data_IF_711616915291
#
_entry.id   IF_711616915291
#
_cell.length_a   1.000
_cell.length_b   1.000
_cell.length_c   1.000
_cell.angle_alpha   90.00
_cell.angle_beta   90.00
_cell.angle_gamma   90.00
#
_symmetry.space_group_name_H-M   'P 1'
#
loop_
_entity.id
_entity.type
_entity.pdbx_description
1 polymer ?
#
# COMPACT_ATOMS: atom_id res chain seq x y z
N UNK A 1 -7.90 -19.88 5.62
CA UNK A 1 -8.85 -18.52 6.06
C UNK A 1 -8.52 -17.39 6.31
N UNK A 2 -7.95 -16.50 5.93
CA UNK A 2 -7.39 -15.49 6.95
C UNK A 2 -8.52 -14.77 7.36
N UNK A 3 -8.56 -14.16 8.58
CA UNK A 3 -9.76 -13.61 9.18
C UNK A 3 -9.36 -12.13 8.72
N UNK A 4 -10.34 -11.61 9.16
CA UNK A 4 -10.81 -10.52 8.64
C UNK A 4 -9.97 -9.89 9.97
N UNK A 5 -8.73 -8.74 9.80
CA UNK A 5 -8.02 -8.50 11.34
C UNK A 5 -8.79 -7.21 11.72
N UNK A 6 -9.81 -6.47 11.26
CA UNK A 6 -10.25 -5.51 11.26
C UNK A 6 -10.03 -4.40 11.97
N UNK A 7 -8.45 -4.38 11.17
CA UNK A 7 -7.33 -3.49 11.34
C UNK A 7 -8.03 -1.79 11.19
N UNK A 8 -8.02 -0.73 11.85
CA UNK A 8 -8.58 0.34 11.75
C UNK A 8 -7.32 1.72 11.57
N UNK A 9 -7.47 2.95 10.75
CA UNK A 9 -6.60 3.79 11.18
C UNK A 9 -5.85 3.93 9.67
N UNK A 10 -4.60 4.64 9.79
CA UNK A 10 -4.05 5.00 8.60
C UNK A 10 -2.60 3.88 8.96
N UNK A 11 -1.86 3.74 7.71
CA UNK A 11 -0.41 2.69 7.60
C UNK A 11 0.57 4.40 7.83
N UNK A 12 1.30 4.10 8.86
CA UNK A 12 2.00 4.29 9.34
C UNK A 12 3.49 4.60 8.65
N UNK A 13 3.92 5.78 8.08
CA UNK A 13 5.55 5.93 7.81
C UNK A 13 6.24 4.91 8.20
N UNK A 14 6.60 4.36 9.41
CA UNK A 14 7.36 3.95 10.28
C UNK A 14 7.72 2.35 9.19
N UNK A 15 6.90 1.80 8.62
CA UNK A 15 6.72 0.91 8.14
C UNK A 15 7.99 0.53 6.94
N UNK A 16 8.46 2.30 6.48
CA UNK A 16 9.40 2.12 5.71
C UNK A 16 11.04 1.51 6.58
N UNK A 17 11.05 1.74 7.64
CA UNK A 17 11.60 1.15 8.28
C UNK A 17 12.16 -0.03 8.23
N UNK A 18 11.31 -0.70 7.26
CA UNK A 18 11.02 -2.57 7.63
C UNK A 18 12.20 -3.42 6.33
N UNK A 19 13.21 -2.70 6.12
CA UNK A 19 14.15 -2.38 4.86
C UNK A 19 14.23 -4.19 3.84
N UNK A 20 14.35 -4.77 5.14
CA UNK A 20 14.06 -6.28 4.20
C UNK A 20 12.41 -6.96 4.25
N UNK A 21 11.41 -6.61 4.47
CA UNK A 21 10.55 -6.22 4.02
C UNK A 21 10.08 -6.81 2.93
N UNK A 22 9.50 -8.60 2.58
CA UNK A 22 9.12 -8.42 1.27
C UNK A 22 8.05 -8.72 0.73
N UNK A 23 7.09 -8.89 2.10
CA UNK A 23 6.09 -9.20 1.53
C UNK A 23 5.13 -8.78 2.34
N UNK A 24 3.85 -8.14 2.22
CA UNK A 24 3.02 -7.03 3.29
C UNK A 24 1.49 -7.46 2.85
N UNK A 25 0.90 -7.90 3.15
CA UNK A 25 -0.82 -8.41 3.25
C UNK A 25 -1.43 -7.73 4.00
N UNK A 26 -1.86 -6.49 3.69
CA UNK A 26 -3.03 -6.48 4.36
C UNK A 26 -4.67 -6.41 3.95
N UNK A 27 -4.77 -6.91 3.49
CA UNK A 27 -5.76 -6.70 2.33
C UNK A 27 -7.33 -7.00 3.16
N UNK A 28 -8.75 -6.77 3.37
CA UNK A 28 -9.62 -7.11 3.91
C UNK A 28 -9.42 -6.49 5.51
N UNK A 29 -9.26 -5.19 5.03
CA UNK A 29 -9.35 -4.55 6.98
C UNK A 29 -9.88 -3.24 6.42
N UNK A 30 -9.77 -1.89 7.44
CA UNK A 30 -10.78 -0.78 7.34
C UNK A 30 -9.49 0.44 7.23
N UNK A 31 -8.16 0.06 6.91
CA UNK A 31 -7.41 1.21 6.71
C UNK A 31 -7.85 2.22 6.05
N UNK A 32 -7.48 3.62 6.11
CA UNK A 32 -7.74 4.91 5.48
C UNK A 32 -6.48 5.79 5.51
N UNK A 33 -6.93 6.30 4.86
CA UNK A 33 -6.04 7.85 4.51
C UNK A 33 -4.94 7.22 3.34
N UNK A 34 -3.92 8.11 2.94
CA UNK A 34 -2.59 7.65 2.10
C UNK A 34 -1.59 6.69 2.50
N UNK A 35 -1.15 5.84 1.13
CA UNK A 35 -0.43 4.47 1.26
C UNK A 35 1.05 5.83 1.50
N UNK A 36 1.84 5.62 2.31
CA UNK A 36 3.23 5.88 2.61
C UNK A 36 4.04 6.13 1.37
N UNK A 37 4.50 7.25 0.58
CA UNK A 37 5.29 7.00 -0.64
C UNK A 37 6.48 5.99 -0.46
N UNK A 38 7.15 6.13 0.75
CA UNK A 38 8.00 4.85 0.88
C UNK A 38 7.99 3.13 0.91
N UNK A 39 6.65 3.48 0.95
CA UNK A 39 6.15 1.66 0.95
C UNK A 39 6.06 1.35 -0.59
N UNK A 40 6.18 2.35 -1.64
CA UNK A 40 5.74 2.06 -2.99
C UNK A 40 7.14 2.52 -4.11
N UNK A 41 7.32 3.65 -3.39
CA UNK A 41 8.60 4.63 -4.35
C UNK A 41 10.05 4.24 -3.28
N UNK A 42 9.80 3.59 -1.96
CA UNK A 42 11.72 3.52 -1.47
C UNK A 42 12.42 2.42 -1.74
N UNK A 43 13.14 2.15 -1.16
CA UNK A 43 14.46 0.96 -1.01
C UNK A 43 14.08 -0.04 -0.87
N UNK A 44 12.72 -0.32 -0.67
CA UNK A 44 11.87 -1.43 0.14
C UNK A 44 12.55 -3.26 -0.94
N UNK A 45 13.21 -3.80 -0.15
CA UNK A 45 13.08 -5.23 -1.28
C UNK A 45 11.73 -5.58 -1.15
N UNK A 46 10.51 -5.05 -1.24
CA UNK A 46 9.05 -5.53 -0.86
C UNK A 46 9.12 -5.78 -2.48
N UNK A 47 8.35 -7.29 -2.86
CA UNK A 47 7.96 -8.05 -4.32
C UNK A 47 6.39 -8.35 -3.94
N UNK A 48 5.59 -8.37 -2.97
CA UNK A 48 4.22 -8.57 -2.85
C UNK A 48 3.94 -7.23 -2.06
N UNK A 49 2.67 -6.56 -2.38
CA UNK A 49 2.05 -5.76 -1.65
C UNK A 49 0.87 -5.74 -2.26
N UNK A 50 -0.20 -6.70 -1.06
CA UNK A 50 -1.68 -6.54 -1.01
C UNK A 50 -2.29 -5.55 -0.13
N UNK A 51 -2.71 -4.75 -0.64
CA UNK A 51 -3.70 -3.86 -0.14
C UNK A 51 -5.42 -3.48 -0.04
N UNK A 52 -5.82 -4.34 -1.00
CA UNK A 52 -6.98 -4.41 -1.43
C UNK A 52 -7.93 -4.13 -0.84
N UNK A 53 -9.29 -3.91 -0.68
CA UNK A 53 -10.68 -4.16 -0.03
C UNK A 53 -10.11 -3.46 1.56
N UNK A 54 -9.92 -1.64 1.39
CA UNK A 54 -9.75 -1.24 2.07
C UNK A 54 -9.97 0.37 1.85
N UNK A 55 -9.95 1.28 3.27
CA UNK A 55 -10.84 2.36 2.67
C UNK A 55 -9.58 3.45 2.29
N UNK A 56 -8.40 3.58 2.03
CA UNK A 56 -7.33 3.84 1.34
C UNK A 56 -7.40 5.08 0.20
N UNK A 57 -7.48 6.41 0.29
CA UNK A 57 -7.45 7.31 -0.50
C UNK A 57 -6.13 7.85 -0.95
N UNK A 58 -6.35 9.00 -1.86
CA UNK A 58 -5.22 9.57 -2.31
C UNK A 58 -4.83 9.35 -3.69
N UNK A 59 -3.67 9.69 -4.11
CA UNK A 59 -2.84 9.49 -5.50
C UNK A 59 -1.68 8.54 -5.21
N UNK A 60 -2.32 7.75 -6.52
CA UNK A 60 -1.37 6.41 -6.41
C UNK A 60 0.06 7.07 -7.54
N UNK A 61 1.53 7.40 -6.99
CA UNK A 61 2.60 7.91 -6.81
C UNK A 61 2.93 7.03 -8.44
N UNK A 62 3.86 7.58 -9.34
CA UNK A 62 4.36 7.21 -10.44
C UNK A 62 5.26 6.79 -10.67
N UNK A 63 5.93 6.18 -8.83
CA UNK A 63 7.01 5.57 -8.89
C UNK A 63 6.34 4.48 -8.04
N UNK A 64 6.73 3.37 -8.77
CA UNK A 64 6.86 1.74 -8.56
C UNK A 64 7.87 0.88 -8.11
N UNK A 65 8.75 0.63 -7.39
CA UNK A 65 10.07 -0.26 -7.79
C UNK A 65 9.79 -1.44 -7.59
N UNK A 66 10.29 -2.51 -8.10
CA UNK A 66 10.41 -4.38 -7.41
C UNK A 66 9.46 -4.84 -7.30
N UNK A 67 8.33 -4.47 -7.21
CA UNK A 67 7.13 -5.44 -7.24
C UNK A 67 6.84 -6.34 -8.18
N UNK A 68 6.96 -7.43 -7.57
CA UNK A 68 6.04 -8.57 -8.84
C UNK A 68 4.62 -8.82 -8.52
N UNK A 69 4.15 -8.27 -7.54
CA UNK A 69 2.89 -8.23 -7.54
C UNK A 69 2.65 -6.96 -6.06
N UNK A 70 1.44 -6.19 -6.95
CA UNK A 70 0.72 -5.12 -6.12
C UNK A 70 -1.12 -5.66 -6.58
N UNK A 71 -1.78 -4.97 -5.45
CA UNK A 71 -3.27 -5.33 -5.23
C UNK A 71 -3.56 -3.99 -4.65
N UNK A 72 -4.43 -3.06 -5.24
CA UNK A 72 -4.63 -2.02 -4.80
C UNK A 72 -6.63 -1.55 -4.98
N UNK A 73 -6.91 -2.64 -5.27
CA UNK A 73 -8.28 -2.81 -5.96
C UNK A 73 -9.23 -2.52 -4.69
N UNK A 74 -10.13 -2.38 -4.77
CA UNK A 74 -11.44 -2.06 -3.66
C UNK A 74 -10.58 -1.05 -2.66
N UNK A 75 -10.06 0.03 -3.49
CA UNK A 75 -10.12 1.37 -2.52
C UNK A 75 -10.31 2.56 -3.30
N UNK A 76 -10.21 3.46 -2.50
CA UNK A 76 -11.02 5.15 -3.20
C UNK A 76 -9.67 5.55 -4.33
N UNK A 77 -8.31 4.73 -4.23
CA UNK A 77 -7.44 5.86 -4.38
C UNK A 77 -7.42 6.21 -6.28
N UNK A 78 -6.90 7.67 -6.09
CA UNK A 78 -7.28 8.16 -7.37
C UNK A 78 -5.97 7.69 -8.67
N UNK A 79 -5.78 7.72 -9.67
CA UNK A 79 -4.75 7.57 -10.58
C UNK A 79 -3.80 8.80 -10.67
N UNK A 80 -2.65 8.76 -11.04
CA UNK A 80 -1.88 9.87 -11.45
C UNK A 80 -2.10 10.88 -12.29
N UNK A 81 -1.74 12.00 -11.25
CA UNK A 81 -2.35 12.94 -12.51
C UNK A 81 -1.46 13.25 -13.28
N UNK A 82 -1.72 13.68 -14.66
CA UNK A 82 -0.56 13.92 -15.47
C UNK A 82 0.43 15.31 -15.22
N UNK A 83 1.50 15.44 -14.91
CA UNK A 83 2.21 16.35 -15.22
C UNK A 83 1.75 17.17 -16.49
N UNK A 84 1.18 18.14 -16.59
CA UNK A 84 1.06 19.04 -17.69
C UNK A 84 2.78 19.34 -18.18
#
# INVERSE_FOLDING_TARGET
TYQEINLSGTILDCITNLTKLEKLGLSENQLQGQIPRGLICGELELKFLDLSRNNLSGTIPYCMTNLNMLDLSENQLQRPTPRG
#
